data_IF_122868289324
#
_entry.id   IF_122868289324
#
_cell.length_a   1.000
_cell.length_b   1.000
_cell.length_c   1.000
_cell.angle_alpha   90.00
_cell.angle_beta   90.00
_cell.angle_gamma   90.00
#
_symmetry.space_group_name_H-M   'P 1'
#
loop_
_entity.id
_entity.type
_entity.pdbx_description
1 polymer ?
#
# COMPACT_ATOMS: atom_id res chain seq x y z
N UNK A 1 63.14 -91.26 -32.30
CA UNK A 1 63.72 -90.15 -33.42
C UNK A 1 63.40 -88.76 -32.76
N UNK A 2 64.63 -88.11 -33.40
CA UNK A 2 65.37 -86.95 -32.75
C UNK A 2 64.60 -85.47 -32.50
N UNK A 3 64.50 -84.78 -31.06
CA UNK A 3 63.65 -84.47 -30.92
C UNK A 3 64.46 -82.54 -31.34
N UNK A 4 65.38 -82.64 -32.18
CA UNK A 4 65.92 -81.33 -32.92
C UNK A 4 65.11 -81.01 -34.02
N UNK A 5 64.99 -81.86 -34.50
CA UNK A 5 63.49 -81.89 -35.94
C UNK A 5 62.21 -80.85 -36.30
N UNK A 6 61.73 -81.35 -34.88
CA UNK A 6 60.34 -80.24 -34.50
C UNK A 6 60.65 -78.89 -34.01
N UNK A 7 61.39 -78.28 -33.42
CA UNK A 7 61.69 -76.86 -32.96
C UNK A 7 62.31 -76.20 -34.49
N UNK A 8 62.63 -76.51 -35.13
CA UNK A 8 63.14 -76.12 -36.72
C UNK A 8 61.69 -75.53 -37.44
N UNK A 9 60.57 -76.35 -37.59
CA UNK A 9 59.69 -76.14 -38.10
C UNK A 9 58.43 -75.09 -37.82
N UNK A 10 58.90 -74.76 -36.16
CA UNK A 10 58.14 -74.24 -35.42
C UNK A 10 58.57 -72.15 -35.84
N UNK A 11 59.77 -72.65 -35.83
CA UNK A 11 59.98 -70.79 -35.86
C UNK A 11 59.97 -70.46 -37.55
N UNK A 12 60.00 -71.29 -38.35
CA UNK A 12 59.67 -70.65 -39.72
C UNK A 12 58.53 -70.29 -39.61
N UNK A 13 57.57 -71.02 -39.01
CA UNK A 13 55.80 -70.94 -39.28
C UNK A 13 55.68 -69.04 -38.35
N UNK A 14 56.15 -68.64 -37.64
CA UNK A 14 55.56 -67.48 -36.77
C UNK A 14 56.43 -66.51 -37.29
N UNK A 15 57.57 -66.21 -38.44
CA UNK A 15 58.07 -65.38 -39.30
C UNK A 15 57.47 -64.94 -40.50
N UNK A 16 56.45 -66.11 -40.68
CA UNK A 16 55.89 -65.10 -42.22
C UNK A 16 54.43 -64.64 -41.55
N UNK A 17 54.05 -65.16 -40.34
CA UNK A 17 52.58 -64.22 -40.10
C UNK A 17 52.63 -62.53 -39.98
N UNK A 18 53.99 -62.70 -39.39
CA UNK A 18 54.34 -61.32 -38.51
C UNK A 18 54.62 -60.01 -39.90
N UNK A 19 55.19 -60.54 -40.98
CA UNK A 19 55.20 -59.71 -41.83
C UNK A 19 53.90 -59.20 -42.80
N UNK A 20 52.48 -60.30 -42.68
CA UNK A 20 51.85 -59.91 -43.21
C UNK A 20 50.61 -59.02 -42.50
N UNK A 21 50.95 -58.45 -41.21
CA UNK A 21 50.18 -57.33 -40.80
C UNK A 21 50.73 -56.02 -40.50
N UNK A 22 52.06 -55.82 -40.84
CA UNK A 22 52.44 -54.48 -40.78
C UNK A 22 52.52 -53.44 -42.35
N UNK A 23 51.73 -54.16 -42.96
CA UNK A 23 51.61 -52.91 -44.48
C UNK A 23 50.03 -52.68 -44.51
N UNK A 24 49.22 -53.36 -43.12
CA UNK A 24 47.94 -53.03 -43.81
C UNK A 24 47.53 -51.79 -42.04
N UNK A 25 48.90 -51.52 -41.24
CA UNK A 25 48.31 -50.65 -40.22
C UNK A 25 48.66 -49.04 -40.85
N UNK A 26 49.00 -48.89 -41.62
CA UNK A 26 48.87 -47.46 -41.94
C UNK A 26 47.87 -46.93 -43.02
N UNK A 27 46.86 -47.28 -43.26
CA UNK A 27 45.57 -46.40 -44.04
C UNK A 27 44.52 -46.73 -42.91
N UNK A 28 44.53 -45.22 -42.00
CA UNK A 28 44.07 -44.88 -41.65
C UNK A 28 42.72 -44.40 -42.68
N UNK A 29 41.24 -44.98 -42.60
CA UNK A 29 40.99 -44.02 -44.04
C UNK A 29 40.86 -42.98 -43.62
N UNK A 30 40.65 -41.93 -44.41
CA UNK A 30 40.26 -40.59 -44.14
C UNK A 30 38.97 -40.03 -44.38
N UNK A 31 37.99 -41.48 -44.47
CA UNK A 31 36.75 -41.33 -43.84
C UNK A 31 36.55 -41.15 -42.31
N UNK A 32 37.23 -41.64 -42.09
CA UNK A 32 36.62 -42.02 -39.67
C UNK A 32 37.35 -40.98 -38.93
N UNK A 33 37.97 -40.25 -39.73
CA UNK A 33 38.40 -38.98 -38.92
C UNK A 33 37.85 -37.70 -39.15
N UNK A 34 37.14 -37.94 -40.86
CA UNK A 34 36.03 -37.07 -41.18
C UNK A 34 34.59 -37.20 -40.44
N UNK A 35 34.31 -38.43 -40.60
CA UNK A 35 33.12 -38.75 -39.42
C UNK A 35 32.94 -38.29 -37.98
N UNK A 36 34.49 -38.24 -37.21
CA UNK A 36 34.66 -38.15 -35.79
C UNK A 36 34.19 -36.60 -35.58
N UNK A 37 35.13 -35.74 -36.48
CA UNK A 37 35.15 -34.42 -36.40
C UNK A 37 33.73 -33.67 -36.71
N UNK A 38 32.79 -34.72 -37.58
CA UNK A 38 31.61 -33.90 -37.87
C UNK A 38 30.46 -34.17 -36.71
N UNK A 39 30.58 -35.27 -35.81
CA UNK A 39 29.96 -35.50 -35.00
C UNK A 39 30.24 -34.49 -33.57
N UNK A 40 31.42 -34.51 -33.47
CA UNK A 40 32.14 -33.21 -32.26
C UNK A 40 31.49 -31.94 -32.89
N UNK A 41 31.65 -31.80 -34.02
CA UNK A 41 31.35 -29.92 -34.42
C UNK A 41 29.83 -30.31 -34.64
N UNK A 42 29.10 -31.23 -34.81
CA UNK A 42 27.53 -30.99 -34.87
C UNK A 42 26.95 -31.10 -33.35
N UNK A 43 27.33 -31.58 -31.98
CA UNK A 43 27.10 -31.86 -31.02
C UNK A 43 27.38 -30.27 -29.98
N UNK A 44 28.13 -29.76 -30.87
CA UNK A 44 28.62 -28.00 -30.55
C UNK A 44 27.73 -27.24 -30.69
N UNK A 45 27.11 -27.86 -31.94
CA UNK A 45 26.18 -26.81 -32.90
C UNK A 45 25.35 -27.12 -32.15
N UNK A 46 24.59 -28.23 -31.84
CA UNK A 46 23.21 -28.46 -31.11
C UNK A 46 23.35 -28.06 -29.53
N UNK A 47 24.37 -28.08 -29.19
CA UNK A 47 24.76 -27.50 -27.51
C UNK A 47 24.24 -26.38 -27.75
N UNK A 48 25.25 -25.71 -28.74
CA UNK A 48 24.72 -23.84 -28.56
C UNK A 48 23.06 -23.60 -29.02
N UNK A 49 22.92 -24.71 -29.86
CA UNK A 49 21.28 -24.42 -30.04
C UNK A 49 20.64 -24.26 -29.16
N UNK A 50 20.95 -25.40 -27.80
CA UNK A 50 20.45 -25.53 -27.00
C UNK A 50 20.20 -24.45 -25.85
N UNK A 51 21.58 -24.17 -25.67
CA UNK A 51 21.90 -22.77 -24.76
C UNK A 51 20.74 -21.27 -25.72
N UNK A 52 21.09 -21.42 -26.50
CA UNK A 52 20.57 -19.97 -26.96
C UNK A 52 18.79 -20.45 -27.43
N UNK A 53 18.21 -21.54 -27.17
CA UNK A 53 17.12 -21.91 -27.19
C UNK A 53 16.49 -21.68 -25.77
N UNK A 54 17.22 -22.00 -24.62
CA UNK A 54 17.05 -21.90 -23.35
C UNK A 54 16.92 -20.09 -23.05
N UNK A 55 18.20 -18.95 -23.28
CA UNK A 55 18.01 -17.96 -23.55
C UNK A 55 16.88 -17.20 -24.37
N UNK A 56 16.39 -17.56 -25.67
CA UNK A 56 14.89 -17.29 -26.05
C UNK A 56 13.81 -17.51 -25.43
N UNK A 57 13.97 -18.49 -24.82
CA UNK A 57 12.84 -18.94 -24.12
C UNK A 57 12.53 -18.98 -22.62
N UNK A 58 13.40 -18.36 -21.92
CA UNK A 58 13.49 -18.11 -20.71
C UNK A 58 12.72 -16.35 -20.86
N UNK A 59 11.66 -16.07 -20.95
CA UNK A 59 11.15 -14.67 -20.89
C UNK A 59 11.75 -14.40 -19.68
N UNK A 60 11.92 -12.90 -19.53
CA UNK A 60 12.28 -11.92 -18.68
C UNK A 60 11.34 -12.08 -17.61
N UNK A 61 11.73 -12.67 -16.48
CA UNK A 61 10.83 -12.83 -15.29
C UNK A 61 10.65 -10.82 -14.65
N UNK A 62 9.59 -10.95 -15.50
CA UNK A 62 9.33 -9.36 -15.16
C UNK A 62 8.49 -9.98 -13.72
N UNK A 63 8.91 -8.78 -12.53
CA UNK A 63 8.17 -8.49 -11.17
C UNK A 63 6.51 -7.95 -11.55
N UNK A 64 6.46 -7.97 -12.43
CA UNK A 64 4.89 -7.02 -12.88
C UNK A 64 5.11 -6.10 -12.54
N UNK A 65 4.05 -5.49 -12.20
CA UNK A 65 3.61 -4.27 -11.17
C UNK A 65 4.39 -3.73 -10.49
N UNK A 66 4.71 -4.78 -9.95
CA UNK A 66 5.88 -4.73 -8.00
C UNK A 66 6.78 -3.34 -8.51
N UNK A 67 7.57 -3.30 -9.72
CA UNK A 67 8.74 -2.51 -9.89
C UNK A 67 8.01 -0.91 -10.07
N UNK A 68 7.14 -1.01 -10.08
CA UNK A 68 6.29 0.09 -10.17
C UNK A 68 5.60 0.87 -9.18
N UNK A 69 5.56 -0.10 -8.18
CA UNK A 69 4.96 0.47 -6.78
C UNK A 69 5.94 1.02 -5.76
N UNK A 70 5.43 1.46 -4.92
CA UNK A 70 6.47 2.53 -3.73
C UNK A 70 7.25 1.34 -3.24
N UNK A 71 7.35 -0.12 -3.11
CA UNK A 71 8.23 -0.61 -2.05
C UNK A 71 9.23 -1.39 -3.32
N UNK A 72 8.67 -1.80 -4.52
CA UNK A 72 9.59 -2.51 -5.65
C UNK A 72 9.82 -1.73 -6.65
N UNK A 73 10.50 -0.32 -6.39
CA UNK A 73 10.85 0.85 -7.14
C UNK A 73 12.30 0.83 -6.50
N UNK A 74 13.37 0.57 -7.66
CA UNK A 74 14.59 0.60 -7.49
C UNK A 74 15.63 1.66 -6.67
N UNK A 75 14.97 3.17 -7.18
CA UNK A 75 15.17 4.10 -6.62
C UNK A 75 14.94 4.67 -5.30
N UNK A 76 13.71 4.32 -4.74
CA UNK A 76 12.92 4.76 -3.67
C UNK A 76 12.16 3.60 -2.98
N UNK A 77 12.74 2.21 -3.45
CA UNK A 77 11.79 0.72 -2.61
C UNK A 77 12.21 0.64 -1.16
N UNK A 78 11.50 0.02 -1.19
CA UNK A 78 12.12 -0.93 0.55
C UNK A 78 13.34 -1.43 0.17
N UNK A 79 14.15 -1.15 1.66
CA UNK A 79 15.46 -1.11 1.47
C UNK A 79 16.02 -1.20 3.31
N UNK A 80 15.96 -2.67 3.42
CA UNK A 80 16.28 -3.06 5.03
C UNK A 80 17.90 -3.05 5.11
N UNK A 81 18.30 -1.84 5.83
CA UNK A 81 19.83 -2.11 5.99
C UNK A 81 20.73 -3.57 6.38
N UNK A 82 20.69 -4.54 7.21
CA UNK A 82 20.10 -6.24 7.27
C UNK A 82 20.91 -6.87 5.67
N UNK A 83 19.99 -6.17 5.03
CA UNK A 83 19.61 -7.20 3.64
C UNK A 83 20.16 -6.93 2.61
N UNK A 84 21.91 -6.45 2.61
CA UNK A 84 23.14 -5.34 1.81
C UNK A 84 22.94 -6.15 0.14
N UNK A 85 22.67 -7.50 0.25
CA UNK A 85 22.78 -8.51 -0.73
C UNK A 85 21.70 -8.18 -2.00
N UNK A 86 20.52 -7.16 -1.87
CA UNK A 86 19.45 -7.51 -2.38
C UNK A 86 19.63 -6.14 -2.86
N UNK A 87 19.12 -5.16 -4.35
CA UNK A 87 18.96 -4.21 -4.24
C UNK A 87 17.85 -3.33 -3.73
N UNK A 88 17.69 -2.12 -3.58
CA UNK A 88 16.27 -1.49 -3.04
C UNK A 88 15.51 -1.76 -4.44
N UNK A 89 14.25 -2.24 -3.35
CA UNK A 89 12.95 -2.83 -4.25
C UNK A 89 13.06 -4.29 -4.48
N UNK A 90 13.73 -5.02 -3.78
CA UNK A 90 13.52 -6.22 -4.02
C UNK A 90 13.10 -6.77 -3.08
N UNK A 91 12.07 -7.75 -3.71
CA UNK A 91 11.45 -8.56 -2.28
C UNK A 91 11.42 -9.27 -0.94
N UNK A 92 13.05 -9.57 -1.24
CA UNK A 92 13.99 -9.82 0.28
C UNK A 92 13.88 -8.84 1.48
N UNK A 93 13.49 -7.39 0.50
CA UNK A 93 13.31 -6.52 1.57
C UNK A 93 12.25 -6.43 2.70
N UNK A 94 11.23 -7.21 2.16
CA UNK A 94 10.19 -7.26 3.09
C UNK A 94 9.50 -9.45 3.58
N UNK A 95 10.34 -10.35 2.62
CA UNK A 95 10.14 -11.36 3.01
C UNK A 95 11.03 -11.97 2.84
N UNK A 96 11.25 -13.09 3.71
CA UNK A 96 12.49 -14.35 4.39
C UNK A 96 12.28 -15.74 2.99
N UNK A 97 13.00 -15.07 1.94
CA UNK A 97 12.64 -16.28 0.84
C UNK A 97 13.55 -17.01 0.75
N UNK A 98 14.80 -17.17 1.92
CA UNK A 98 15.74 -18.15 1.74
C UNK A 98 15.74 -18.61 2.98
N UNK A 99 15.92 -20.24 3.57
CA UNK A 99 16.45 -20.63 4.69
C UNK A 99 17.96 -20.66 5.11
N UNK A 100 18.44 -18.98 4.43
CA UNK A 100 19.98 -18.52 4.51
C UNK A 100 20.10 -17.45 3.95
N UNK A 101 20.23 -16.66 5.20
CA UNK A 101 20.70 -15.24 4.66
C UNK A 101 22.50 -15.13 5.06
N UNK A 102 23.41 -14.81 4.45
CA UNK A 102 24.71 -14.87 4.82
C UNK A 102 25.19 -16.06 5.22
N UNK A 103 24.45 -17.34 5.07
CA UNK A 103 24.74 -18.43 6.10
C UNK A 103 23.82 -18.77 7.01
N UNK A 104 23.22 -18.03 7.47
CA UNK A 104 22.71 -18.57 8.97
C UNK A 104 21.01 -18.21 8.08
N UNK A 105 20.11 -19.21 9.01
CA UNK A 105 18.77 -19.43 8.41
C UNK A 105 18.29 -18.80 9.80
N UNK A 106 16.95 -17.73 8.98
CA UNK A 106 16.74 -16.75 10.08
C UNK A 106 15.64 -17.65 10.81
N UNK A 107 15.42 -17.63 12.20
CA UNK A 107 14.42 -18.77 13.04
C UNK A 107 13.05 -18.38 12.28
N UNK A 108 12.19 -19.17 12.04
CA UNK A 108 11.00 -18.58 11.48
C UNK A 108 10.09 -17.26 13.20
N UNK A 109 9.50 -16.42 12.57
CA UNK A 109 8.94 -16.07 13.45
C UNK A 109 7.40 -16.81 14.40
N UNK A 110 6.96 -18.01 13.83
CA UNK A 110 5.98 -18.67 14.10
C UNK A 110 6.81 -19.70 14.83
N UNK A 111 6.33 -20.02 16.07
CA UNK A 111 6.71 -21.11 16.90
C UNK A 111 6.33 -22.53 16.11
N UNK A 112 5.33 -22.04 15.37
CA UNK A 112 4.54 -23.88 14.55
C UNK A 112 5.39 -23.95 13.42
N UNK A 113 6.38 -23.48 12.65
CA UNK A 113 6.99 -24.04 11.47
C UNK A 113 7.26 -22.99 10.58
N UNK A 114 7.36 -23.19 9.04
CA UNK A 114 7.35 -21.98 8.12
C UNK A 114 6.47 -21.22 8.53
N UNK A 115 6.84 -19.83 8.43
CA UNK A 115 5.71 -19.25 8.51
C UNK A 115 4.73 -18.02 6.85
N UNK A 116 3.35 -18.36 7.14
CA UNK A 116 2.44 -18.13 6.27
C UNK A 116 2.54 -17.42 5.23
N UNK A 117 3.58 -16.35 5.51
CA UNK A 117 3.74 -15.51 5.07
C UNK A 117 5.34 -15.18 4.47
N UNK A 118 5.98 -15.72 4.87
CA UNK A 118 7.68 -15.83 4.78
C UNK A 118 7.47 -14.20 5.04
N UNK A 119 7.09 -13.47 6.16
CA UNK A 119 7.79 -11.56 6.58
C UNK A 119 9.13 -11.70 7.06
N UNK A 120 9.66 -10.93 7.49
CA UNK A 120 10.57 -10.57 8.42
C UNK A 120 10.45 -10.79 9.55
N UNK A 121 9.10 -10.31 9.71
CA UNK A 121 8.50 -10.04 10.81
C UNK A 121 7.63 -10.63 10.99
N UNK A 122 6.99 -10.41 12.67
CA UNK A 122 5.28 -10.92 12.33
C UNK A 122 3.82 -10.09 11.69
N UNK A 123 3.38 -10.62 10.84
CA UNK A 123 2.09 -9.94 10.47
C UNK A 123 1.52 -9.02 11.10
N UNK A 124 0.65 -9.14 11.70
CA UNK A 124 -0.44 -8.70 12.47
C UNK A 124 -0.37 -9.06 14.11
N UNK A 125 -0.36 -8.51 14.93
CA UNK A 125 -0.33 -9.21 16.52
C UNK A 125 -1.35 -8.02 17.50
N UNK A 126 -1.31 -6.58 17.40
CA UNK A 126 -1.72 -5.60 17.97
C UNK A 126 -1.74 -4.67 16.90
N UNK A 127 -2.63 -3.70 17.74
CA UNK A 127 -2.66 -1.92 17.43
C UNK A 127 -1.51 -1.23 16.72
N UNK A 128 -0.53 -1.72 18.19
CA UNK A 128 0.94 -0.84 17.82
C UNK A 128 1.96 -1.81 17.48
N UNK A 129 1.79 -2.93 16.93
CA UNK A 129 2.75 -3.70 16.33
C UNK A 129 2.10 -4.60 15.28
N UNK A 130 2.48 -4.19 14.33
CA UNK A 130 2.45 -5.33 12.91
C UNK A 130 4.19 -4.98 12.14
N UNK A 131 4.02 -5.90 11.09
CA UNK A 131 5.01 -5.80 9.95
C UNK A 131 5.53 -4.49 9.46
N UNK A 132 4.08 -3.86 8.93
CA UNK A 132 4.03 -2.64 8.04
C UNK A 132 4.59 -1.39 9.23
N UNK A 133 4.78 -1.78 10.50
CA UNK A 133 5.03 0.08 11.27
C UNK A 133 6.59 -0.84 11.50
N UNK A 134 7.28 -1.84 11.53
CA UNK A 134 8.60 -1.69 11.58
C UNK A 134 8.94 -1.47 10.01
N UNK A 135 8.92 -0.95 9.43
CA UNK A 135 9.09 -0.29 8.20
C UNK A 135 8.73 1.44 8.55
N UNK A 136 7.56 1.92 8.94
CA UNK A 136 6.73 2.68 8.88
C UNK A 136 6.99 3.64 10.14
N UNK A 137 7.89 3.27 11.47
CA UNK A 137 7.91 4.28 12.50
C UNK A 137 9.09 5.02 12.80
N UNK A 138 9.11 5.59 11.30
CA UNK A 138 10.58 6.35 11.53
C UNK A 138 11.88 6.35 12.01
N UNK A 139 12.39 6.90 12.76
CA UNK A 139 13.43 6.62 13.51
C UNK A 139 13.85 5.14 14.33
N UNK A 140 14.45 4.80 13.84
CA UNK A 140 14.59 3.19 14.19
C UNK A 140 13.91 2.22 13.42
N UNK A 141 13.44 2.21 12.09
CA UNK A 141 13.09 1.70 11.07
C UNK A 141 13.69 1.11 10.93
N UNK A 142 13.32 -0.67 9.95
CA UNK A 142 14.19 -1.38 9.19
C UNK A 142 14.39 -0.54 7.41
N UNK A 143 13.56 0.55 7.19
CA UNK A 143 13.27 1.18 6.28
C UNK A 143 14.68 2.40 6.02
N UNK A 144 15.77 2.30 5.19
CA UNK A 144 16.81 3.16 4.97
C UNK A 144 17.21 3.99 3.53
N UNK A 145 16.48 5.03 3.36
CA UNK A 145 16.54 6.32 4.77
C UNK A 145 15.25 5.54 5.33
N UNK A 146 15.39 6.09 6.89
CA UNK A 146 13.97 6.39 7.48
C UNK A 146 13.48 7.53 6.76
N UNK A 147 11.60 7.41 6.63
CA UNK A 147 10.86 8.98 6.14
C UNK A 147 9.90 9.22 6.83
N UNK A 148 9.45 10.14 6.71
CA UNK A 148 8.37 10.67 7.74
C UNK A 148 7.21 10.33 6.67
N UNK A 149 5.64 9.91 7.27
CA UNK A 149 4.91 9.78 6.80
C UNK A 149 3.63 10.40 7.56
N UNK A 150 3.89 12.08 7.16
CA UNK A 150 2.76 12.96 8.19
C UNK A 150 1.65 12.37 7.84
N UNK A 151 0.56 12.84 8.25
CA UNK A 151 -0.84 12.65 8.61
C UNK A 151 -1.36 13.71 7.26
N UNK A 152 -3.01 13.53 6.62
CA UNK A 152 -3.30 14.25 6.08
C UNK A 152 -3.59 16.11 5.37
N UNK A 153 -3.96 16.10 6.99
CA UNK A 153 -3.05 17.70 7.37
C UNK A 153 -2.32 18.31 7.08
N UNK A 154 -0.70 17.92 7.31
CA UNK A 154 0.68 18.04 6.63
C UNK A 154 0.50 18.25 5.57
N UNK A 155 0.31 16.76 4.72
CA UNK A 155 0.57 16.35 3.63
C UNK A 155 0.21 17.12 2.53
N UNK A 156 -1.31 17.06 2.37
CA UNK A 156 -2.44 17.71 1.17
C UNK A 156 -2.71 19.14 1.95
N UNK A 157 -3.33 19.67 3.39
CA UNK A 157 -3.18 21.34 3.34
C UNK A 157 -2.14 21.66 3.39
N UNK A 158 -0.76 21.00 3.81
CA UNK A 158 0.52 21.67 3.79
C UNK A 158 0.60 22.80 5.02
N UNK A 159 0.36 22.28 6.34
CA UNK A 159 0.28 22.88 7.27
C UNK A 159 1.71 22.16 8.02
N UNK A 160 2.65 22.66 7.58
CA UNK A 160 4.28 22.20 7.94
C UNK A 160 4.40 22.28 9.50
N UNK A 161 3.63 22.76 10.32
CA UNK A 161 3.40 23.02 11.56
C UNK A 161 2.94 21.50 12.58
N UNK A 162 2.63 21.39 11.48
CA UNK A 162 2.22 19.88 12.17
C UNK A 162 3.64 19.00 12.30
N UNK A 163 4.16 18.47 13.38
CA UNK A 163 4.94 17.45 13.80
C UNK A 163 4.64 16.37 14.45
N UNK A 164 3.08 16.15 14.76
CA UNK A 164 2.91 14.88 15.14
C UNK A 164 1.23 14.43 14.95
N UNK A 165 1.72 13.31 14.20
CA UNK A 165 2.05 12.26 14.26
C UNK A 165 2.79 12.24 12.64
N UNK A 166 4.24 11.93 12.88
CA UNK A 166 5.26 12.12 11.49
C UNK A 166 5.47 10.67 10.92
N UNK A 167 4.98 9.61 11.70
CA UNK A 167 4.89 8.44 11.05
C UNK A 167 3.63 7.78 11.38
N UNK A 168 3.96 6.53 10.18
CA UNK A 168 2.57 5.68 10.69
C UNK A 168 2.16 4.85 11.96
N UNK A 169 2.99 4.69 12.56
CA UNK A 169 3.34 3.83 13.78
C UNK A 169 2.20 4.90 14.92
N UNK A 170 2.78 6.41 15.13
CA UNK A 170 2.28 7.55 15.79
C UNK A 170 1.06 7.50 15.57
N UNK A 171 0.39 7.62 14.14
CA UNK A 171 -0.60 7.92 13.38
C UNK A 171 -1.99 6.55 14.06
N UNK A 172 -1.10 5.59 14.38
CA UNK A 172 -1.92 4.63 14.81
C UNK A 172 -2.13 4.36 16.06
N UNK A 173 -1.27 4.92 17.02
CA UNK A 173 -0.76 5.11 18.41
C UNK A 173 -1.63 6.06 19.63
N UNK A 174 -2.92 6.74 18.85
CA UNK A 174 -3.61 7.09 19.84
C UNK A 174 -4.92 6.12 20.44
N UNK A 175 -4.85 4.82 20.30
CA UNK A 175 -5.29 4.27 21.03
C UNK A 175 -4.40 2.97 21.58
N UNK A 176 -5.26 1.76 22.42
CA UNK A 176 -4.50 0.92 22.57
C UNK A 176 -5.67 -0.47 21.87
N UNK A 177 -5.46 -1.35 22.10
CA UNK A 177 -5.64 -2.64 21.45
C UNK A 177 -7.41 -2.59 22.04
N UNK A 178 -7.53 -2.22 23.10
CA UNK A 178 -8.71 -2.06 23.67
C UNK A 178 -10.01 -1.08 23.36
N UNK A 179 -9.05 0.04 22.46
CA UNK A 179 -9.75 1.17 21.86
C UNK A 179 -10.17 1.88 22.39
N UNK A 180 -9.20 1.84 23.51
CA UNK A 180 -9.42 3.15 24.98
C UNK A 180 -8.18 4.83 23.97
N UNK A 181 -8.52 5.64 24.09
CA UNK A 181 -7.58 6.40 24.02
C UNK A 181 -6.59 6.52 24.85
N UNK A 182 -5.40 6.60 24.31
CA UNK A 182 -4.02 7.09 25.12
C UNK A 182 -3.60 8.12 24.78
N UNK A 183 -2.59 8.73 25.16
CA UNK A 183 -1.70 9.95 25.47
C UNK A 183 -1.08 9.91 24.41
N UNK A 184 -1.43 10.61 22.99
CA UNK A 184 0.11 10.65 22.13
C UNK A 184 -0.13 12.24 21.46
N UNK A 185 0.87 12.75 20.53
CA UNK A 185 1.05 13.91 20.38
C UNK A 185 0.48 15.38 20.87
N UNK A 186 0.55 14.73 22.31
CA UNK A 186 -0.02 15.99 23.27
C UNK A 186 -1.82 16.08 22.89
N UNK A 187 -1.99 15.50 23.08
CA UNK A 187 -3.84 14.93 22.84
C UNK A 187 -3.96 13.16 23.52
N UNK A 188 -5.01 13.72 24.08
CA UNK A 188 -5.15 12.60 25.71
C UNK A 188 -7.13 12.06 24.66
N UNK A 189 -7.38 12.50 23.62
CA UNK A 189 -8.94 12.61 23.03
C UNK A 189 -8.87 12.05 21.62
N UNK A 190 -7.48 11.77 21.21
CA UNK A 190 -7.18 11.44 19.91
C UNK A 190 -7.94 9.91 19.50
N UNK A 191 -7.98 9.69 18.83
CA UNK A 191 -8.48 8.50 17.74
C UNK A 191 -7.62 7.91 16.50
N UNK A 192 -7.81 6.36 16.18
CA UNK A 192 -7.05 6.10 15.67
C UNK A 192 -8.12 5.10 14.47
N UNK A 193 -8.03 4.68 13.75
CA UNK A 193 -8.64 3.37 13.09
C UNK A 193 -8.54 2.43 13.88
N UNK A 194 -8.94 1.34 14.39
CA UNK A 194 -8.97 0.22 15.32
C UNK A 194 -8.15 -0.88 14.07
N UNK A 195 -7.31 -1.41 14.52
CA UNK A 195 -6.51 -2.12 13.37
C UNK A 195 -7.13 -3.68 13.43
N UNK A 196 -7.42 -3.98 14.47
CA UNK A 196 -8.58 -5.53 14.75
C UNK A 196 -9.67 -5.27 14.30
N UNK A 197 -10.52 -4.21 14.71
CA UNK A 197 -11.75 -3.89 14.05
C UNK A 197 -11.96 -3.96 12.33
N UNK A 198 -10.72 -3.60 11.59
CA UNK A 198 -10.29 -3.28 10.36
C UNK A 198 -10.30 -4.79 9.84
N UNK A 199 -9.37 -5.60 10.66
CA UNK A 199 -8.77 -6.87 10.53
C UNK A 199 -10.21 -8.49 10.41
N UNK A 200 -11.01 -8.00 11.89
CA UNK A 200 -12.56 -8.65 11.47
C UNK A 200 -13.39 -8.43 11.05
N UNK A 201 -13.82 -6.98 10.24
CA UNK A 201 -14.23 -6.92 9.37
C UNK A 201 -13.96 -7.25 8.09
N UNK A 202 -12.77 -7.05 7.46
CA UNK A 202 -12.48 -7.82 5.92
C UNK A 202 -12.59 -9.31 6.52
N UNK A 203 -12.34 -9.82 7.34
CA UNK A 203 -12.04 -11.83 7.18
C UNK A 203 -13.31 -11.91 6.38
N UNK A 204 -12.91 -12.61 4.92
CA UNK A 204 -13.90 -13.55 4.41
C UNK A 204 -14.55 -12.32 3.49
N UNK A 205 -13.64 -11.42 3.33
CA UNK A 205 -14.52 -10.68 2.34
C UNK A 205 -13.54 -10.30 1.29
N UNK A 206 -13.82 -10.01 0.08
CA UNK A 206 -13.05 -9.63 -1.61
C UNK A 206 -11.36 -10.45 -0.96
N UNK A 207 -11.62 -11.75 -0.57
CA UNK A 207 -10.32 -12.69 -0.74
C UNK A 207 -9.51 -12.50 0.38
N UNK A 208 -9.66 -11.58 1.75
CA UNK A 208 -9.12 -11.31 3.05
C UNK A 208 -9.47 -12.70 3.39
N UNK A 209 -8.41 -12.85 4.39
CA UNK A 209 -8.60 -14.18 5.64
C UNK A 209 -8.86 -13.51 6.87
N UNK A 210 -8.93 -14.40 7.73
CA UNK A 210 -8.52 -13.74 9.02
C UNK A 210 -7.37 -13.52 9.27
N UNK A 211 -6.12 -13.95 8.87
CA UNK A 211 -4.89 -13.68 8.91
C UNK A 211 -4.24 -12.61 8.09
N UNK A 212 -5.24 -12.21 7.13
CA UNK A 212 -4.74 -11.08 6.72
C UNK A 212 -4.31 -9.62 7.38
N UNK A 213 -3.38 -8.94 7.58
CA UNK A 213 -2.58 -7.79 7.79
C UNK A 213 -4.15 -6.63 7.52
N UNK A 214 -4.12 -6.33 8.49
CA UNK A 214 -5.50 -4.92 8.66
C UNK A 214 -5.04 -3.75 7.57
N UNK A 215 -3.47 -3.39 7.29
CA UNK A 215 -3.04 -2.31 6.72
C UNK A 215 -3.38 -3.10 5.21
N UNK A 216 -3.00 -3.69 4.46
CA UNK A 216 -3.27 -4.41 3.07
C UNK A 216 -4.84 -4.32 2.63
N UNK A 217 -5.73 -4.02 3.55
CA UNK A 217 -7.58 -4.05 2.93
C UNK A 217 -6.89 -2.07 2.07
N UNK A 218 -6.56 -1.37 2.71
CA UNK A 218 -6.12 0.31 2.05
C UNK A 218 -5.06 -0.03 1.13
N UNK A 219 -3.81 -0.43 1.26
CA UNK A 219 -3.04 -0.43 0.57
C UNK A 219 -2.43 -2.02 0.07
N UNK A 220 -1.97 -2.11 -0.98
CA UNK A 220 -0.85 -3.10 -1.78
C UNK A 220 0.34 -2.71 -2.06
N UNK A 221 0.83 -3.46 -0.73
CA UNK A 221 2.28 -3.13 -1.27
C UNK A 221 3.07 -3.58 -2.78
N UNK A 222 2.13 -4.23 -3.00
CA UNK A 222 2.99 -4.80 -4.48
C UNK A 222 2.07 -3.60 -6.05
N UNK A 223 1.40 -2.58 -5.80
CA UNK A 223 0.46 -1.99 -6.82
C UNK A 223 0.82 -0.76 -6.12
N UNK A 224 0.47 -0.16 -4.88
CA UNK A 224 0.55 0.90 -4.60
C UNK A 224 1.55 1.72 -4.51
N UNK A 225 1.33 3.31 -4.76
CA UNK A 225 2.51 4.18 -5.42
C UNK A 225 2.31 5.40 -4.63
N UNK A 226 4.01 6.03 -4.17
CA UNK A 226 4.34 6.96 -3.35
C UNK A 226 3.31 8.08 -4.01
N UNK A 227 2.64 8.73 -3.01
CA UNK A 227 2.23 9.89 -3.29
C UNK A 227 2.98 11.18 -2.59
N UNK A 228 3.66 11.78 -3.11
CA UNK A 228 4.33 13.21 -2.65
C UNK A 228 3.31 14.64 -2.63
N UNK A 229 2.28 14.23 -2.51
CA UNK A 229 1.53 15.60 -2.47
C UNK A 229 1.87 17.10 -2.94
N UNK A 230 2.90 16.34 -4.19
CA UNK A 230 3.43 17.73 -5.01
C UNK A 230 3.30 18.05 -6.11
N UNK A 231 2.62 19.63 -6.27
CA UNK A 231 2.19 19.73 -7.52
C UNK A 231 2.67 18.66 -8.71
N UNK A 232 1.97 18.62 -10.03
CA UNK A 232 2.64 17.72 -11.15
C UNK A 232 3.02 16.43 -10.94
N UNK A 233 3.36 15.95 -9.67
CA UNK A 233 3.86 14.82 -8.70
C UNK A 233 2.82 14.09 -7.93
N UNK A 234 1.49 13.30 -8.09
CA UNK A 234 1.25 12.72 -7.59
C UNK A 234 1.34 11.26 -8.10
N UNK A 235 1.01 10.00 -6.66
CA UNK A 235 1.27 8.89 -7.22
C UNK A 235 -0.49 8.51 -6.59
N UNK A 236 -0.40 7.29 -6.39
CA UNK A 236 -1.85 6.35 -6.28
C UNK A 236 -1.75 5.59 -4.78
N UNK A 237 -1.89 6.08 -3.54
CA UNK A 237 -1.66 5.57 -2.30
C UNK A 237 -2.21 4.46 -1.79
N UNK A 238 -3.61 4.18 -2.35
CA UNK A 238 -4.50 3.43 -2.12
C UNK A 238 -4.76 1.89 -3.08
N UNK A 239 -5.67 1.37 -2.63
CA UNK A 239 -6.20 0.21 -3.58
C UNK A 239 -7.26 0.15 -2.79
N UNK A 240 -8.08 -0.25 -3.37
CA UNK A 240 -9.63 -0.63 -2.85
C UNK A 240 -10.20 -1.92 -2.37
N UNK A 241 -10.39 -2.22 -1.05
CA UNK A 241 -10.57 -3.48 -0.05
C UNK A 241 -11.56 -4.10 -1.33
N UNK A 242 -12.48 -3.65 -1.75
CA UNK A 242 -13.13 -4.56 -2.78
C UNK A 242 -12.80 -5.18 -4.00
N UNK A 243 -11.35 -4.61 -4.43
CA UNK A 243 -10.81 -4.80 -5.69
C UNK A 243 -9.91 -6.12 -5.26
N UNK A 244 -9.04 -6.35 -4.09
CA UNK A 244 -8.27 -7.00 -3.94
C UNK A 244 -8.49 -8.74 -4.43
N UNK A 245 -9.83 -9.16 -4.63
CA UNK A 245 -10.32 -10.27 -5.05
C UNK A 245 -9.71 -10.51 -6.21
N UNK A 246 -9.26 -9.82 -7.40
CA UNK A 246 -9.02 -9.78 -8.58
C UNK A 246 -7.77 -9.91 -8.50
N UNK A 247 -6.70 -10.78 -8.23
CA UNK A 247 -5.27 -10.50 -7.96
C UNK A 247 -4.40 -10.36 -9.71
N UNK A 248 -4.98 -10.39 -10.24
CA UNK A 248 -4.55 -9.89 -11.94
C UNK A 248 -4.11 -8.59 -12.06
N UNK A 249 -5.27 -7.39 -11.40
CA UNK A 249 -5.75 -6.01 -11.30
C UNK A 249 -4.93 -5.37 -9.77
N UNK A 250 -5.37 -6.00 -8.80
CA UNK A 250 -5.06 -6.06 -7.54
C UNK A 250 -5.31 -4.00 -7.50
N UNK A 251 -6.38 -3.83 -8.32
CA UNK A 251 -7.14 -2.25 -8.01
C UNK A 251 -6.50 -1.37 -7.61
N UNK A 252 -5.30 -0.48 -8.14
CA UNK A 252 -4.74 0.64 -7.58
C UNK A 252 -6.17 1.54 -8.03
N UNK A 253 -6.07 2.52 -7.10
CA UNK A 253 -7.33 3.52 -7.01
C UNK A 253 -6.83 5.19 -6.99
N UNK A 254 -7.29 5.47 -8.21
CA UNK A 254 -7.54 7.10 -8.29
C UNK A 254 -6.01 7.15 -9.72
N UNK A 255 -5.33 5.48 -10.30
CA UNK A 255 -5.24 6.30 -11.61
C UNK A 255 -5.60 6.30 -12.63
N UNK A 256 -7.23 5.98 -12.63
CA UNK A 256 -7.92 6.43 -13.81
C UNK A 256 -8.90 7.90 -13.77
N UNK A 257 -8.99 8.72 -14.77
CA UNK A 257 -9.69 10.04 -14.53
C UNK A 257 -11.11 10.03 -13.41
N UNK A 258 -11.69 8.80 -14.13
CA UNK A 258 -12.89 8.38 -13.28
C UNK A 258 -13.03 7.76 -11.59
N UNK A 259 -11.54 7.98 -11.72
CA UNK A 259 -11.59 7.48 -9.86
C UNK A 259 -11.06 8.94 -9.18
N UNK A 260 -11.40 9.87 -10.00
CA UNK A 260 -10.86 11.32 -9.33
C UNK A 260 -11.86 12.22 -8.56
N UNK A 261 -11.96 13.01 -7.83
CA UNK A 261 -13.07 13.20 -7.19
C UNK A 261 -13.46 14.66 -8.04
N UNK A 262 -13.05 15.20 -9.34
CA UNK A 262 -13.61 15.51 -10.38
C UNK A 262 -14.51 14.75 -11.62
N UNK A 263 -15.12 13.36 -10.97
CA UNK A 263 -16.11 12.53 -11.62
C UNK A 263 -17.32 12.89 -10.60
N UNK A 264 -16.84 14.17 -10.08
CA UNK A 264 -18.22 14.64 -8.86
C UNK A 264 -18.71 16.31 -9.71
N UNK A 265 -18.57 16.51 -10.97
CA UNK A 265 -18.74 17.59 -12.24
C UNK A 265 -19.43 18.44 -11.47
N UNK A 266 -18.47 19.82 -10.93
CA UNK A 266 -19.29 20.94 -10.87
C UNK A 266 -20.10 21.11 -9.38
N UNK A 267 -19.70 19.71 -8.52
CA UNK A 267 -20.35 19.44 -7.12
C UNK A 267 -19.18 19.39 -6.51
N UNK A 268 -18.10 19.02 -6.44
CA UNK A 268 -16.75 18.96 -6.20
C UNK A 268 -15.72 20.32 -6.26
N UNK A 269 -15.49 20.70 -4.83
CA UNK A 269 -14.12 21.91 -4.55
C UNK A 269 -13.34 21.65 -3.62
N UNK A 270 -12.65 21.59 -4.06
CA UNK A 270 -11.11 21.57 -2.84
C UNK A 270 -10.95 22.68 -2.14
N UNK A 271 -10.99 22.20 -0.95
CA UNK A 271 -10.88 23.23 0.44
C UNK A 271 -9.57 24.04 0.13
N UNK A 272 -8.90 25.11 0.45
CA UNK A 272 -7.79 25.74 0.48
C UNK A 272 -6.82 25.04 1.26
N UNK A 273 -5.18 24.93 0.86
CA UNK A 273 -4.52 24.99 2.05
C UNK A 273 -4.24 25.93 3.33
N UNK A 274 -3.66 25.50 3.69
CA UNK A 274 -2.84 26.25 5.23
C UNK A 274 -2.61 27.69 4.98
N UNK A 275 -3.39 28.54 5.93
CA UNK A 275 -2.78 29.68 5.08
C UNK A 275 -2.72 30.35 4.18
N UNK A 276 -3.52 29.87 2.84
CA UNK A 276 -3.82 30.35 1.56
C UNK A 276 -5.38 30.70 1.31
N UNK A 277 -5.35 31.38 0.42
CA UNK A 277 -6.62 31.84 -0.12
C UNK A 277 -7.02 31.49 -2.26
N UNK A 278 -5.55 31.18 -2.22
CA UNK A 278 -4.82 31.22 -3.38
C UNK A 278 -4.74 29.83 -4.39
N UNK A 279 -4.25 28.73 -3.31
CA UNK A 279 -4.24 27.48 -3.91
C UNK A 279 -4.74 26.22 -2.98
N UNK A 280 -5.07 25.45 -3.50
CA UNK A 280 -6.30 24.40 -2.87
C UNK A 280 -5.48 23.52 -2.85
N UNK A 281 -5.50 22.54 -1.65
CA UNK A 281 -5.34 20.98 -1.80
C UNK A 281 -5.88 19.91 -3.16
N UNK A 282 -5.23 19.01 -2.99
CA UNK A 282 -3.76 18.57 -1.72
C UNK A 282 -2.42 18.86 -2.01
N UNK A 283 -2.34 19.35 -3.77
CA UNK A 283 -1.02 19.77 -3.95
C UNK A 283 -0.58 21.22 -3.98
N UNK A 284 -0.92 22.38 -3.59
CA UNK A 284 -0.78 23.52 -3.36
C UNK A 284 -1.20 24.47 -4.38
N UNK A 285 -2.08 23.84 -5.76
CA UNK A 285 -2.09 24.17 -7.23
C UNK A 285 -3.45 24.96 -6.89
N UNK A 286 -3.54 25.46 -8.71
CA UNK A 286 -5.02 26.86 -8.48
C UNK A 286 -6.18 25.29 -9.04
N UNK A 287 -5.85 24.34 -8.89
CA UNK A 287 -6.92 23.06 -8.89
C UNK A 287 -7.80 22.88 -8.46
N UNK A 288 -8.98 23.28 -8.34
CA UNK A 288 -10.24 22.93 -7.72
C UNK A 288 -11.66 22.00 -7.23
N UNK A 289 -11.31 21.54 -9.11
CA UNK A 289 -12.20 20.69 -9.26
C UNK A 289 -12.03 18.97 -8.88
N UNK A 290 -11.08 19.29 -8.21
CA UNK A 290 -10.73 17.36 -7.71
C UNK A 290 -9.87 16.53 -8.75
N UNK A 291 -9.67 16.96 -9.41
CA UNK A 291 -8.76 16.50 -11.01
C UNK A 291 -7.64 15.84 -10.34
N UNK A 292 -6.70 16.36 -9.37
CA UNK A 292 -6.08 15.83 -9.20
C UNK A 292 -6.27 15.31 -7.49
N UNK A 293 -7.33 15.11 -7.28
CA UNK A 293 -7.60 14.38 -6.08
C UNK A 293 -8.40 12.94 -6.39
N UNK A 294 -7.47 11.86 -5.58
CA UNK A 294 -8.42 10.41 -5.68
C UNK A 294 -9.61 10.23 -4.88
N UNK A 295 -10.71 9.78 -5.59
CA UNK A 295 -12.08 9.39 -4.88
C UNK A 295 -12.00 8.84 -3.87
N UNK A 296 -11.71 9.27 -2.57
CA UNK A 296 -11.58 8.63 -1.62
C UNK A 296 -13.19 8.71 -1.06
N UNK A 297 -14.18 8.94 -1.57
CA UNK A 297 -14.93 9.36 -1.40
C UNK A 297 -15.70 7.49 -1.37
N UNK A 298 -15.63 6.95 -2.89
CA UNK A 298 -15.69 5.37 -3.23
C UNK A 298 -15.01 4.28 -2.66
N UNK A 299 -13.71 4.78 -1.98
CA UNK A 299 -12.63 4.32 -1.79
C UNK A 299 -13.32 3.80 -0.35
N UNK A 300 -13.28 5.01 0.49
CA UNK A 300 -14.25 4.59 1.91
C UNK A 300 -15.58 3.99 2.32
N UNK A 301 -16.07 4.21 1.12
CA UNK A 301 -17.83 3.58 0.85
C UNK A 301 -17.20 2.16 0.78
N UNK A 302 -16.48 1.44 0.55
CA UNK A 302 -15.72 0.02 0.05
C UNK A 302 -16.47 -0.49 1.97
N UNK A 303 -16.56 0.24 2.81
CA UNK A 303 -16.28 -0.42 4.14
C UNK A 303 -17.35 0.33 4.88
N UNK A 304 -17.17 1.74 4.52
CA UNK A 304 -18.09 2.64 5.23
C UNK A 304 -19.94 3.14 4.25
N UNK A 305 -20.44 2.45 4.08
CA UNK A 305 -21.92 2.12 3.76
C UNK A 305 -22.91 2.73 4.41
N UNK A 306 -24.12 2.59 3.53
CA UNK A 306 -25.52 2.51 3.87
C UNK A 306 -25.97 0.57 4.41
N UNK A 307 -24.75 -0.43 4.04
CA UNK A 307 -25.34 -1.30 4.23
C UNK A 307 -24.60 -2.30 5.36
N UNK A 308 -23.22 -2.04 5.73
CA UNK A 308 -22.28 -2.42 6.14
C UNK A 308 -22.63 -2.07 7.58
N UNK A 309 -22.99 -2.93 8.91
CA UNK A 309 -23.07 -2.54 10.23
C UNK A 309 -21.31 -2.79 10.71
N UNK A 310 -21.08 -2.28 10.52
CA UNK A 310 -19.75 -2.15 11.43
C UNK A 310 -19.80 -1.76 13.40
N UNK A 311 -19.36 -2.51 13.71
CA UNK A 311 -18.86 -2.47 15.17
C UNK A 311 -18.00 -1.85 15.62
N UNK A 312 -17.74 -0.94 16.27
CA UNK A 312 -16.38 -0.11 16.86
C UNK A 312 -16.09 -0.07 18.10
N UNK A 313 -14.98 -0.97 18.36
CA UNK A 313 -14.71 -0.98 19.92
C UNK A 313 -13.94 -0.04 20.88
N UNK A 314 -13.84 1.24 20.03
CA UNK A 314 -13.69 2.27 20.36
C UNK A 314 -14.50 2.97 20.43
N UNK A 315 -15.89 3.07 19.85
CA UNK A 315 -17.41 3.85 20.45
C UNK A 315 -18.01 2.83 21.38
N UNK A 316 -17.38 1.61 21.35
CA UNK A 316 -18.69 0.50 21.69
C UNK A 316 -19.85 0.46 21.25
N UNK A 317 -20.16 0.96 19.93
CA UNK A 317 -21.24 0.51 19.17
C UNK A 317 -21.17 0.18 17.69
N UNK A 318 -22.17 0.25 17.24
CA UNK A 318 -22.16 0.30 15.71
C UNK A 318 -22.02 1.61 15.16
N UNK A 319 -21.43 2.21 14.02
CA UNK A 319 -20.97 3.25 13.55
C UNK A 319 -22.03 3.10 12.56
N UNK A 320 -22.13 4.69 12.72
CA UNK A 320 -23.49 5.37 11.65
C UNK A 320 -23.08 4.52 10.23
N UNK A 321 -24.44 4.32 9.71
CA UNK A 321 -23.94 3.98 7.83
C UNK A 321 -23.79 5.31 7.35
N UNK A 322 -23.10 4.91 6.34
CA UNK A 322 -23.36 6.24 5.71
C UNK A 322 -23.86 5.82 4.11
N UNK A 323 -25.16 6.86 3.44
CA UNK A 323 -25.62 6.62 2.31
C UNK A 323 -25.03 7.72 1.35
N UNK A 324 -24.25 8.03 0.85
CA UNK A 324 -23.84 8.97 0.31
C UNK A 324 -24.74 9.73 -0.64
N UNK A 325 -25.86 9.03 -1.59
CA UNK A 325 -26.45 9.31 -2.02
C UNK A 325 -27.74 10.54 -1.28
N UNK A 326 -27.74 10.44 -0.04
CA UNK A 326 -28.56 11.54 1.05
C UNK A 326 -27.69 11.90 1.47
N UNK A 327 -26.95 11.99 2.35
CA UNK A 327 -25.87 12.24 3.49
C UNK A 327 -25.40 14.12 2.82
N UNK A 328 -25.69 15.16 3.66
CA UNK A 328 -26.08 16.33 3.11
C UNK A 328 -24.20 16.95 2.62
N UNK A 329 -23.40 16.44 3.15
CA UNK A 329 -21.61 16.80 1.69
C UNK A 329 -21.41 15.94 1.03
N UNK A 330 -22.69 14.61 0.54
CA UNK A 330 -22.83 13.82 -0.32
C UNK A 330 -23.41 14.42 -1.46
N UNK A 331 -24.50 13.45 -1.93
CA UNK A 331 -24.78 14.19 -3.07
C UNK A 331 -26.33 14.71 -2.73
N UNK A 332 -26.65 14.57 -0.97
CA UNK A 332 -28.30 14.24 -0.45
C UNK A 332 -28.35 16.33 -0.77
N UNK A 333 -29.37 16.75 -0.68
CA UNK A 333 -29.74 18.19 -1.12
C UNK A 333 -29.64 18.79 0.40
N UNK A 334 -28.93 20.07 1.04
CA UNK A 334 -28.82 20.73 1.84
C UNK A 334 -30.11 21.28 2.21
N UNK A 335 -30.98 20.97 3.11
CA UNK A 335 -32.13 21.70 3.32
C UNK A 335 -32.25 23.24 3.84
N UNK A 336 -31.20 24.28 3.43
CA UNK A 336 -30.94 25.67 3.96
C UNK A 336 -29.67 26.01 3.15
N UNK A 337 -29.98 26.95 2.50
CA UNK A 337 -28.87 27.98 2.20
C UNK A 337 -28.54 29.15 3.57
N UNK A 338 -28.71 28.42 4.81
CA UNK A 338 -28.91 29.36 6.00
C UNK A 338 -27.45 29.80 6.23
N UNK A 339 -26.68 28.57 6.50
CA UNK A 339 -25.20 28.37 6.68
C UNK A 339 -24.73 29.07 5.88
N UNK A 340 -24.36 30.47 6.34
CA UNK A 340 -23.32 30.66 5.15
C UNK A 340 -22.06 30.32 5.07
N UNK A 341 -21.70 30.19 3.66
CA UNK A 341 -20.34 28.94 3.34
C UNK A 341 -19.31 30.20 3.02
N UNK A 342 -18.63 30.17 3.63
CA UNK A 342 -16.85 30.52 3.55
C UNK A 342 -16.28 29.84 2.25
N UNK A 343 -14.92 31.38 1.36
CA UNK A 343 -14.46 30.82 0.44
C UNK A 343 -13.64 29.63 0.45
N UNK A 344 -13.35 28.90 0.02
CA UNK A 344 -13.94 28.97 -1.35
C UNK A 344 -15.21 28.60 -2.00
N UNK A 345 -16.09 28.29 -0.69
CA UNK A 345 -17.20 27.47 -1.54
C UNK A 345 -17.96 28.43 -1.75
N UNK A 346 -19.02 28.78 -2.52
CA UNK A 346 -19.69 30.04 -3.48
C UNK A 346 -21.34 29.80 -2.86
N UNK A 347 -21.62 30.37 -2.39
CA UNK A 347 -23.36 30.36 -1.40
C UNK A 347 -24.41 29.90 -3.19
N UNK A 348 -24.29 30.62 -4.36
CA UNK A 348 -24.58 30.33 -5.29
C UNK A 348 -24.51 28.78 -5.85
N UNK A 349 -23.76 27.96 -4.95
CA UNK A 349 -23.90 26.26 -5.07
C UNK A 349 -23.95 25.70 -4.00
N UNK A 350 -24.73 26.64 -2.83
CA UNK A 350 -24.77 25.68 -1.44
C UNK A 350 -25.98 24.83 -1.74
N UNK A 351 -25.62 23.62 -1.05
CA UNK A 351 -25.91 22.51 -0.92
C UNK A 351 -26.04 21.50 -1.96
N UNK A 352 -24.96 21.83 -3.11
CA UNK A 352 -24.39 21.27 -3.91
C UNK A 352 -23.21 20.71 -3.99
N UNK A 353 -22.63 21.05 -2.77
CA UNK A 353 -21.03 20.86 -2.88
C UNK A 353 -21.11 19.05 -2.41
N UNK A 354 -20.40 18.57 -2.80
CA UNK A 354 -19.63 16.88 -2.39
C UNK A 354 -18.16 17.46 -1.89
N UNK A 355 -18.80 16.42 -0.96
CA UNK A 355 -17.10 16.79 0.02
C UNK A 355 -16.09 15.16 0.22
N UNK A 356 -14.96 15.48 -0.05
CA UNK A 356 -14.38 14.27 0.16
C UNK A 356 -14.46 13.31 1.65
N UNK A 357 -14.25 12.21 2.14
CA UNK A 357 -13.88 12.20 3.22
C UNK A 357 -12.56 12.87 3.94
N UNK A 358 -11.97 12.86 3.34
CA UNK A 358 -10.25 13.33 3.63
C UNK A 358 -10.44 14.72 3.40
N UNK A 359 -11.67 15.50 3.49
CA UNK A 359 -11.31 17.23 3.65
C UNK A 359 -11.49 16.88 5.10
N UNK A 360 -12.44 15.97 5.65
CA UNK A 360 -12.68 16.55 6.88
C UNK A 360 -11.80 14.97 8.05
N UNK A 361 -11.65 13.91 7.74
CA UNK A 361 -10.80 12.69 8.20
C UNK A 361 -9.48 12.37 8.24
N UNK A 362 -8.86 12.15 8.84
CA UNK A 362 -7.97 11.42 8.62
C UNK A 362 -7.50 10.12 8.46
N UNK A 363 -7.16 9.88 7.73
CA UNK A 363 -7.29 8.06 7.27
C UNK A 363 -6.90 7.47 8.29
N UNK A 364 -5.73 7.47 9.09
CA UNK A 364 -5.17 7.26 10.13
C UNK A 364 -5.28 7.13 11.54
N UNK A 365 -5.07 8.23 12.03
CA UNK A 365 -5.74 8.94 12.96
C UNK A 365 -5.59 9.76 13.50
N UNK A 366 -5.83 10.65 14.41
CA UNK A 366 -6.21 12.31 14.61
C UNK A 366 -5.76 12.36 15.97
N UNK A 367 -5.48 13.38 16.32
CA UNK A 367 -4.69 14.08 17.31
C UNK A 367 -6.59 14.89 18.41
N UNK A 368 -7.33 14.95 17.41
CA UNK A 368 -8.79 15.05 17.77
C UNK A 368 -9.49 13.90 17.49
N UNK A 369 -10.81 13.75 18.23
CA UNK A 369 -12.03 12.68 18.13
C UNK A 369 -12.50 12.37 17.26
N UNK A 370 -12.93 11.13 16.79
CA UNK A 370 -13.74 10.77 15.50
C UNK A 370 -12.98 10.95 14.13
N UNK A 371 -11.68 11.01 13.95
CA UNK A 371 -10.42 11.10 13.31
C UNK A 371 -10.45 12.42 12.56
N UNK A 372 -10.96 13.51 13.35
CA UNK A 372 -10.93 14.48 12.60
C UNK A 372 -9.56 15.50 12.29
N UNK A 373 -9.65 15.66 10.96
CA UNK A 373 -8.35 16.46 10.51
C UNK A 373 -8.46 17.81 11.74
N UNK A 374 -6.69 18.07 11.57
CA UNK A 374 -6.38 19.33 12.40
C UNK A 374 -5.97 20.68 11.88
N UNK A 375 -6.15 20.33 10.61
CA UNK A 375 -6.28 21.36 9.68
C UNK A 375 -7.24 21.34 8.43
N UNK A 376 -8.28 22.13 8.01
CA UNK A 376 -10.00 22.35 7.70
C UNK A 376 -9.96 23.63 6.99
N UNK A 377 -9.53 23.43 5.58
CA UNK A 377 -9.67 24.55 4.81
C UNK A 377 -8.71 25.86 4.45
N UNK A 378 -8.00 25.64 4.94
CA UNK A 378 -6.74 26.69 5.38
C UNK A 378 -6.63 26.57 6.70
N UNK A 379 -7.87 26.13 7.70
CA UNK A 379 -8.16 26.67 9.32
C UNK A 379 -7.15 25.36 10.12
N UNK A 380 -6.27 26.00 11.40
CA UNK A 380 -5.80 24.86 12.43
C UNK A 380 -7.14 24.88 12.82
N UNK A 381 -7.28 23.78 13.57
CA UNK A 381 -8.61 23.13 14.05
C UNK A 381 -8.07 22.13 15.36
N UNK A 382 -8.05 22.51 16.53
CA UNK A 382 -8.44 21.59 17.49
C UNK A 382 -9.77 21.40 18.48
N UNK A 383 -10.16 20.21 18.25
CA UNK A 383 -10.95 19.69 19.46
C UNK A 383 -10.57 19.35 20.86
N UNK A 384 -10.32 19.90 21.89
CA UNK A 384 -9.34 19.55 22.92
C UNK A 384 -10.75 19.30 23.91
N UNK A 385 -12.07 19.13 23.73
CA UNK A 385 -13.01 18.75 24.77
C UNK A 385 -14.22 18.06 23.61
N UNK A 386 -14.43 16.60 24.61
CA UNK A 386 -15.32 15.95 23.50
C UNK A 386 -16.64 16.97 23.00
N UNK A 387 -17.30 16.42 21.68
CA UNK A 387 -18.47 16.62 21.36
C UNK A 387 -18.74 18.33 21.09
N UNK A 388 -17.74 19.17 21.34
CA UNK A 388 -17.63 20.63 20.65
C UNK A 388 -16.95 21.28 20.00
N UNK A 389 -16.91 20.80 18.03
CA UNK A 389 -16.75 21.25 17.24
C UNK A 389 -17.15 22.32 16.73
N UNK A 390 -17.40 23.22 17.21
CA UNK A 390 -17.85 24.90 16.47
C UNK A 390 -16.56 24.93 15.74
N UNK A 391 -15.33 25.15 16.50
CA UNK A 391 -14.38 25.59 15.23
C UNK A 391 -13.75 24.85 14.26
N UNK A 392 -14.40 23.37 14.19
CA UNK A 392 -14.13 22.59 12.63
C UNK A 392 -14.87 23.07 11.55
N UNK A 393 -16.57 23.36 11.91
CA UNK A 393 -17.54 23.35 10.95
C UNK A 393 -17.05 25.33 10.90
N UNK A 394 -16.61 26.09 11.53
CA UNK A 394 -16.27 27.60 11.45
C UNK A 394 -15.40 27.43 10.38
N UNK A 395 -14.42 26.38 9.68
CA UNK A 395 -13.52 26.26 9.02
C UNK A 395 -14.42 26.94 7.28
N UNK A 396 -15.33 26.52 7.56
CA UNK A 396 -16.25 26.22 5.96
C UNK A 396 -17.85 27.12 6.27
N UNK A 397 -18.14 27.05 7.13
CA UNK A 397 -19.63 28.16 7.29
C UNK A 397 -19.38 28.93 8.39
N UNK A 398 -20.02 30.33 7.97
CA UNK A 398 -19.96 31.72 8.98
C UNK A 398 -21.20 31.19 9.77
N UNK A 399 -20.82 30.85 11.06
CA UNK A 399 -21.34 30.69 12.60
C UNK A 399 -22.04 31.65 13.05
N UNK A 400 -23.36 32.31 12.84
CA UNK A 400 -23.36 33.65 13.38
C UNK A 400 -24.30 33.57 14.87
N UNK A 401 -23.83 33.97 15.76
CA UNK A 401 -23.64 34.19 17.30
C UNK A 401 -25.36 34.83 17.00
N UNK A 402 -25.89 35.28 16.53
CA UNK A 402 -27.15 35.86 16.76
C UNK A 402 -28.46 35.55 17.36
N UNK A 403 -28.80 35.46 18.39
CA UNK A 403 -30.07 34.89 18.52
C UNK A 403 -31.09 34.48 17.79
N UNK A 404 -31.27 33.48 16.98
CA UNK A 404 -32.21 33.59 16.12
C UNK A 404 -32.24 32.47 14.97
N UNK A 405 -32.73 31.07 15.37
CA UNK A 405 -33.00 29.92 14.58
C UNK A 405 -32.21 29.37 13.41
N UNK A 406 -30.81 30.12 12.76
CA UNK A 406 -30.45 29.74 11.47
C UNK A 406 -29.11 28.73 11.66
N UNK A 407 -28.88 28.50 12.96
CA UNK A 407 -27.61 27.33 13.23
C UNK A 407 -28.51 26.32 14.71
N UNK A 408 -28.19 25.20 14.34
CA UNK A 408 -29.10 24.74 15.88
C UNK A 408 -27.79 24.46 17.21
N UNK A 409 -26.80 24.88 16.85
CA UNK A 409 -25.26 24.59 17.32
C UNK A 409 -25.55 25.07 18.69
N UNK A 410 -26.69 26.11 18.80
CA UNK A 410 -26.66 27.38 20.28
C UNK A 410 -27.66 27.17 21.18
N UNK A 411 -28.21 25.29 21.56
CA UNK A 411 -28.78 25.50 22.95
C UNK A 411 -27.47 25.22 23.53
N UNK A 412 -27.28 25.90 24.73
CA UNK A 412 -26.22 25.51 25.73
C UNK A 412 -26.23 24.02 25.71
N UNK A 413 -25.03 23.66 25.53
CA UNK A 413 -24.48 21.90 25.85
C UNK A 413 -25.24 21.00 24.74
N UNK A 414 -26.13 20.78 23.95
CA UNK A 414 -26.62 20.34 23.07
C UNK A 414 -26.45 20.20 22.02
N UNK A 415 -25.47 20.07 21.51
CA UNK A 415 -24.82 19.24 20.31
C UNK A 415 -25.14 19.45 18.61
N UNK A 416 -23.85 19.46 18.41
CA UNK A 416 -24.01 19.66 16.57
C UNK A 416 -24.46 17.92 16.10
N UNK A 417 -25.14 16.92 17.05
CA UNK A 417 -25.47 15.81 16.94
C UNK A 417 -26.81 15.85 16.69
N UNK A 418 -27.57 16.63 17.11
CA UNK A 418 -29.53 15.92 17.24
C UNK A 418 -29.76 16.48 15.57
N UNK A 419 -28.88 17.36 14.73
CA UNK A 419 -29.86 17.88 13.54
C UNK A 419 -29.58 16.84 12.45
N UNK A 420 -28.82 15.90 12.41
CA UNK A 420 -28.46 14.75 11.48
C UNK A 420 -27.26 15.42 10.44
N UNK A 421 -26.60 16.46 11.12
CA UNK A 421 -25.31 16.81 10.17
C UNK A 421 -24.32 16.35 10.76
N UNK A 422 -24.32 15.70 11.97
CA UNK A 422 -23.06 14.47 13.03
C UNK A 422 -23.52 13.69 13.75
N UNK A 423 -24.72 13.00 13.74
CA UNK A 423 -25.38 11.33 14.20
C UNK A 423 -24.34 9.98 13.94
N UNK A 424 -23.39 10.28 14.26
CA UNK A 424 -22.72 9.05 14.46
C UNK A 424 -23.38 7.92 15.23
N UNK A 425 -24.41 8.13 15.65
CA UNK A 425 -25.24 7.31 16.86
C UNK A 425 -25.30 7.78 17.92
N UNK A 426 -26.67 7.84 18.51
CA UNK A 426 -27.11 8.06 20.30
C UNK A 426 -27.35 6.89 20.50
N UNK A 427 -26.58 6.69 22.03
CA UNK A 427 -27.16 5.71 23.16
C UNK A 427 -26.18 6.05 24.12
N UNK A 428 -26.94 7.01 25.17
CA UNK A 428 -26.73 6.66 26.64
C UNK A 428 -27.97 6.22 26.58
#
# INVERSE_FOLDING_TARGET
>A
MDAASAIRQRIRYANETSRKNESECNKTPAFMTWQKHQTVDKMKTIFVWLITLMFLGSGFAYAGPYTESAHGNTANGVNRTSTNEYCAGNCAHCHEQHASIGGSEPAPNSPAGPDAFLLFSDNYTDQTNCFCFDCHKGVGSHQSPAFYNYNYSYRASGDTSITCPDNILEAFSFINETGTSVSNCGSMYGTSHKLTDIQDFIAGRWGYTADSNPCIACHDPHRTKRDSHTYGSRGWPVSRPSGHADTSTWELWGDDPDEKMSAYPGTYQAPYRHNSTATYEPDGSTTQDGSNLTDYVAFCTDCHDNSNIIYSNVLNRNLHTIDWAIEKHGRGKASDCASRLLSPYQETQCGSYVLACSDCHEPHGSSNEYLLRTTVNGTAVSITTTGVWYNFCSACHEVLFSAGTDHEGYSSASTCNSDGCHYHGSNF
#
